data_IF_498973217423
#
_entry.id   IF_498973217423
#
_cell.length_a   1.000
_cell.length_b   1.000
_cell.length_c   1.000
_cell.angle_alpha   90.00
_cell.angle_beta   90.00
_cell.angle_gamma   90.00
#
_symmetry.space_group_name_H-M   'P 1'
#
loop_
_entity.id
_entity.type
_entity.pdbx_description
1 polymer ?
#
# COMPACT_ATOMS: atom_id res chain seq x y z
N UNK A 1 10.79 14.94 2.89
CA UNK A 1 10.29 14.49 2.18
C UNK A 1 10.22 12.73 2.52
N UNK A 2 9.00 12.42 1.87
CA UNK A 2 8.94 10.81 2.73
C UNK A 2 9.93 9.96 1.83
N UNK A 3 10.38 8.83 2.78
CA UNK A 3 11.92 8.28 2.95
C UNK A 3 11.10 6.51 2.60
N UNK A 4 11.95 5.72 2.96
CA UNK A 4 11.90 4.60 2.76
C UNK A 4 10.72 3.79 3.99
N UNK A 5 10.34 4.75 5.03
CA UNK A 5 9.58 4.31 5.95
C UNK A 5 7.79 4.78 5.56
N UNK A 6 7.69 5.58 4.10
CA UNK A 6 6.69 5.88 3.47
C UNK A 6 5.22 4.44 3.32
N UNK A 7 5.88 3.46 3.17
CA UNK A 7 5.19 2.04 3.34
C UNK A 7 4.72 1.92 4.58
N UNK A 8 5.42 1.50 5.37
CA UNK A 8 5.01 1.29 6.60
C UNK A 8 4.31 2.07 7.73
N UNK A 9 4.50 3.92 7.14
CA UNK A 9 3.53 5.00 7.76
C UNK A 9 1.93 4.69 6.78
N UNK A 10 2.04 4.36 5.73
CA UNK A 10 0.90 4.83 5.76
C UNK A 10 -0.02 3.42 5.85
N UNK A 11 0.45 2.37 5.97
CA UNK A 11 -0.11 0.79 6.62
C UNK A 11 -0.57 1.41 8.40
N UNK A 12 0.12 1.97 9.06
CA UNK A 12 0.13 2.36 10.25
C UNK A 12 -0.60 3.45 10.46
N UNK A 13 -0.43 4.38 9.01
CA UNK A 13 -2.08 5.10 9.42
C UNK A 13 -3.39 4.81 8.78
N UNK A 14 -3.57 4.12 7.77
CA UNK A 14 -4.90 3.23 7.77
C UNK A 14 -5.06 2.72 9.12
N UNK A 15 -4.38 2.12 9.74
CA UNK A 15 -5.08 1.31 10.99
C UNK A 15 -5.40 2.10 12.17
N UNK A 16 -4.86 3.00 12.02
CA UNK A 16 -4.99 3.99 13.46
C UNK A 16 -6.46 5.19 12.60
N UNK A 17 -6.83 5.01 11.39
CA UNK A 17 -8.08 5.50 11.33
C UNK A 17 -8.81 4.89 11.34
N UNK A 18 -9.06 3.66 11.19
CA UNK A 18 -9.60 2.61 11.16
C UNK A 18 -9.99 2.29 12.76
N UNK A 19 -9.08 2.27 13.31
CA UNK A 19 -9.06 2.15 15.24
C UNK A 19 -10.11 3.57 15.80
N UNK A 20 -9.72 4.29 15.16
CA UNK A 20 -10.29 5.38 15.54
C UNK A 20 -11.86 5.75 15.82
N UNK A 21 -11.86 5.22 14.39
CA UNK A 21 -13.75 4.74 14.23
C UNK A 21 -14.21 3.58 14.59
N UNK A 22 -13.45 2.99 15.04
CA UNK A 22 -14.27 1.61 15.40
C UNK A 22 -14.15 1.97 17.86
N UNK A 23 -13.64 3.06 18.01
CA UNK A 23 -13.77 3.37 19.00
C UNK A 23 -14.54 4.26 19.09
N UNK A 24 -14.82 5.02 17.94
CA UNK A 24 -15.84 6.12 17.88
C UNK A 24 -17.80 5.14 18.02
N UNK A 25 -17.23 4.20 17.01
CA UNK A 25 -18.81 3.21 17.27
C UNK A 25 -18.39 1.93 16.55
N UNK A 26 -18.61 0.92 17.73
CA UNK A 26 -18.20 -0.31 17.64
C UNK A 26 -18.71 -1.54 16.64
N UNK A 27 -18.69 -1.72 15.45
CA UNK A 27 -19.14 -2.92 14.68
C UNK A 27 -19.79 -3.65 15.39
N UNK A 28 -19.51 -4.18 16.59
CA UNK A 28 -19.96 -5.13 17.10
C UNK A 28 -20.54 -4.85 18.42
N UNK A 29 -21.94 -4.67 18.80
CA UNK A 29 -22.39 -3.91 20.12
C UNK A 29 -21.72 -4.85 21.32
N UNK A 30 -21.07 -4.23 21.93
CA UNK A 30 -20.39 -5.14 23.64
C UNK A 30 -19.44 -5.36 23.19
N UNK A 31 -18.79 -5.56 21.78
CA UNK A 31 -17.29 -6.31 21.94
C UNK A 31 -16.54 -4.97 21.43
N UNK A 32 -15.21 -5.03 21.89
CA UNK A 32 -14.09 -4.34 21.12
C UNK A 32 -13.12 -5.10 19.91
N UNK A 33 -13.77 -4.50 18.77
CA UNK A 33 -13.46 -4.64 17.79
C UNK A 33 -11.78 -3.70 17.10
N UNK A 34 -10.72 -4.42 16.98
CA UNK A 34 -9.67 -3.51 16.38
C UNK A 34 -9.34 -4.19 14.93
N UNK A 35 -8.63 -3.08 14.64
CA UNK A 35 -7.73 -3.33 12.70
C UNK A 35 -6.66 -3.07 13.18
N UNK A 36 -5.71 -4.31 12.54
CA UNK A 36 -4.22 -4.71 13.28
C UNK A 36 -3.58 -5.12 11.82
N UNK A 37 -2.82 -4.36 11.37
CA UNK A 37 -1.40 -4.59 10.72
C UNK A 37 -0.86 -5.86 10.48
N UNK A 38 -0.92 -6.92 9.60
CA UNK A 38 -0.47 -8.29 9.49
C UNK A 38 0.68 -8.64 8.60
N UNK A 39 1.62 -9.63 9.05
CA UNK A 39 2.39 -10.20 7.82
C UNK A 39 1.94 -11.37 7.40
N UNK A 40 2.61 -12.10 6.81
CA UNK A 40 1.67 -13.42 6.36
C UNK A 40 2.15 -14.72 7.42
N UNK A 41 3.69 -14.57 8.29
CA UNK A 41 4.09 -15.08 9.63
C UNK A 41 2.33 -14.91 10.58
N UNK A 42 2.21 -13.74 10.40
CA UNK A 42 0.76 -13.62 11.29
C UNK A 42 -0.62 -14.13 11.36
N UNK A 43 -0.89 -15.03 10.24
CA UNK A 43 -1.83 -16.30 9.86
C UNK A 43 -1.74 -17.37 10.05
N UNK A 44 -0.86 -17.31 10.97
CA UNK A 44 -0.41 -19.20 11.48
C UNK A 44 -0.91 -18.92 12.56
N UNK A 45 -0.85 -20.33 12.91
CA UNK A 45 -2.32 -20.31 14.48
C UNK A 45 -1.51 -20.26 15.61
N UNK A 46 0.04 -20.12 15.46
CA UNK A 46 1.22 -20.25 16.39
C UNK A 46 0.99 -19.27 17.53
N UNK A 47 0.29 -17.80 17.31
CA UNK A 47 0.29 -16.83 18.28
C UNK A 47 -0.90 -15.71 18.33
N UNK A 48 -1.13 -15.01 19.23
CA UNK A 48 -2.52 -14.24 19.28
C UNK A 48 -2.34 -12.94 18.80
N UNK A 49 -1.59 -13.07 17.30
CA UNK A 49 -1.44 -11.48 16.54
C UNK A 49 -2.47 -10.85 16.20
N UNK A 50 -3.73 -11.94 15.53
CA UNK A 50 -5.10 -11.44 15.32
C UNK A 50 -6.31 -12.17 16.80
N UNK A 51 -6.44 -11.14 17.37
CA UNK A 51 -7.96 -11.65 18.37
C UNK A 51 -9.08 -10.74 18.16
N UNK A 52 -9.65 -12.31 17.71
CA UNK A 52 -11.54 -11.60 16.98
C UNK A 52 -12.14 -10.99 18.24
N UNK A 53 -13.35 -9.81 18.25
CA UNK A 53 -13.61 -9.59 16.93
C UNK A 53 -12.53 -8.62 16.19
N UNK A 54 -11.83 -8.80 14.98
CA UNK A 54 -10.60 -8.26 14.35
C UNK A 54 -10.73 -7.85 13.17
N UNK A 55 -9.88 -6.83 12.65
CA UNK A 55 -10.37 -6.70 11.16
C UNK A 55 -8.76 -6.95 10.61
N UNK A 56 -8.22 -7.75 10.07
CA UNK A 56 -6.82 -7.66 9.74
C UNK A 56 -6.36 -7.12 8.35
N UNK A 57 -5.25 -5.82 8.52
CA UNK A 57 -5.08 -5.38 7.06
C UNK A 57 -3.79 -6.02 6.91
N UNK A 58 -3.62 -6.30 5.40
CA UNK A 58 -2.52 -7.56 4.88
C UNK A 58 -1.65 -6.83 3.83
N UNK A 59 -0.79 -6.07 3.28
CA UNK A 59 0.07 -5.74 2.14
C UNK A 59 0.17 -7.02 1.15
N UNK A 60 -0.58 -7.35 0.73
CA UNK A 60 0.13 -8.91 -0.67
C UNK A 60 0.30 -8.28 -1.69
N UNK A 61 0.76 -7.08 -2.17
CA UNK A 61 1.37 -6.36 -3.15
C UNK A 61 1.55 -5.05 -3.14
N UNK A 62 2.87 -4.69 -3.94
CA UNK A 62 3.00 -3.51 -3.80
C UNK A 62 3.59 -3.14 -5.36
N UNK A 63 3.10 -2.36 -6.14
CA UNK A 63 3.60 -2.42 -7.49
C UNK A 63 3.73 -0.43 -7.84
N UNK A 64 4.32 -0.35 -9.12
CA UNK A 64 4.60 1.07 -9.23
C UNK A 64 3.33 1.88 -9.41
N UNK A 65 3.25 2.91 -9.76
CA UNK A 65 1.63 3.72 -10.07
C UNK A 65 1.71 4.37 -11.69
N UNK A 66 0.93 3.18 -12.41
CA UNK A 66 1.78 3.21 -13.82
C UNK A 66 1.37 4.46 -14.70
N UNK A 67 0.45 5.11 -13.94
CA UNK A 67 -0.45 6.54 -14.48
C UNK A 67 0.74 7.64 -13.97
N UNK A 68 1.13 8.23 -12.61
CA UNK A 68 2.08 8.69 -12.65
C UNK A 68 3.39 8.64 -12.42
N UNK A 69 3.65 7.61 -13.42
CA UNK A 69 4.97 7.16 -12.65
C UNK A 69 6.12 8.02 -13.68
N UNK A 70 5.58 8.02 -15.14
CA UNK A 70 6.14 9.09 -16.30
C UNK A 70 6.87 10.57 -15.69
N UNK A 71 5.13 11.09 -15.27
CA UNK A 71 5.10 12.96 -14.54
C UNK A 71 6.18 13.13 -13.52
N UNK A 72 6.49 11.63 -12.31
CA UNK A 72 7.68 11.68 -11.15
C UNK A 72 8.97 11.72 -11.86
N UNK A 73 9.07 11.51 -13.08
CA UNK A 73 10.08 10.66 -13.57
C UNK A 73 10.64 12.10 -14.37
N UNK A 74 9.80 12.51 -14.71
CA UNK A 74 10.42 14.22 -15.39
C UNK A 74 10.56 15.25 -14.08
N UNK A 75 9.64 15.31 -13.37
CA UNK A 75 10.09 15.72 -12.03
C UNK A 75 11.10 15.58 -11.30
N UNK A 76 12.00 14.25 -11.14
CA UNK A 76 12.54 14.26 -10.64
C UNK A 76 14.43 14.25 -11.87
N UNK A 77 14.39 14.23 -12.67
CA UNK A 77 15.04 15.02 -13.71
C UNK A 77 15.40 16.15 -13.27
N UNK A 78 14.50 17.20 -13.12
CA UNK A 78 14.30 18.28 -13.17
C UNK A 78 15.02 19.39 -11.34
N UNK A 79 14.63 18.18 -10.98
CA UNK A 79 15.34 18.41 -9.48
C UNK A 79 16.19 17.56 -8.77
N UNK A 80 16.75 16.29 -9.78
CA UNK A 80 17.70 15.46 -9.34
C UNK A 80 17.71 14.87 -8.26
N UNK A 81 16.34 14.19 -8.05
CA UNK A 81 15.98 13.13 -7.08
C UNK A 81 14.99 12.02 -7.92
N UNK A 82 14.73 10.93 -7.37
CA UNK A 82 14.43 9.99 -7.70
C UNK A 82 12.98 10.19 -7.12
N UNK A 83 12.06 10.09 -7.72
CA UNK A 83 10.74 10.05 -7.06
C UNK A 83 10.13 8.53 -7.46
N UNK A 84 9.70 7.79 -6.46
CA UNK A 84 9.23 6.25 -6.86
C UNK A 84 7.84 6.50 -6.49
N UNK A 85 6.88 6.22 -7.36
CA UNK A 85 5.38 6.87 -7.12
C UNK A 85 4.87 4.70 -7.05
N UNK A 86 4.41 4.54 -5.70
CA UNK A 86 3.31 3.46 -5.65
C UNK A 86 2.47 3.12 -5.30
N UNK A 87 1.59 2.01 -5.68
CA UNK A 87 0.37 1.65 -5.19
C UNK A 87 0.21 0.98 -4.38
N UNK A 88 -0.24 0.57 -3.14
CA UNK A 88 0.08 -0.56 -2.12
C UNK A 88 -1.09 -1.12 -1.87
N UNK A 89 -1.25 -2.41 -2.01
CA UNK A 89 -2.43 -3.17 -2.25
C UNK A 89 -2.73 -4.14 -1.11
N UNK A 90 -3.19 -3.89 -0.30
CA UNK A 90 -4.09 -4.34 0.96
C UNK A 90 -5.61 -5.14 0.30
N UNK A 91 -5.38 -6.14 1.63
CA UNK A 91 -6.39 -6.74 1.56
C UNK A 91 -6.73 -7.29 3.23
N UNK A 92 -8.26 -6.90 3.39
CA UNK A 92 -8.90 -6.59 4.31
C UNK A 92 -10.09 -7.80 5.06
N UNK A 93 -9.54 -8.31 5.72
CA UNK A 93 -10.09 -9.65 6.22
C UNK A 93 -10.88 -9.33 7.56
N UNK A 94 -12.03 -9.18 7.35
CA UNK A 94 -12.97 -9.19 9.30
C UNK A 94 -12.70 -10.54 9.83
N UNK A 95 -12.73 -10.82 11.31
CA UNK A 95 -12.19 -11.94 12.05
C UNK A 95 -13.23 -11.72 13.52
N UNK A 96 -14.30 -12.93 13.08
CA UNK A 96 -15.47 -12.68 14.05
C UNK A 96 -15.40 -14.56 14.38
N UNK A 97 -16.75 -14.37 15.12
CA UNK A 97 -17.65 -15.55 15.55
C UNK A 97 -19.01 -16.20 15.10
N UNK A 98 -19.09 -15.22 14.04
CA UNK A 98 -20.37 -15.15 13.00
C UNK A 98 -20.45 -14.61 11.93
N UNK A 99 -21.11 -15.12 11.05
CA UNK A 99 -20.89 -14.49 9.60
C UNK A 99 -21.52 -12.89 9.88
N UNK A 100 -22.73 -12.88 10.24
CA UNK A 100 -23.41 -11.36 10.62
C UNK A 100 -22.36 -10.10 11.22
N UNK A 101 -21.21 -10.52 12.54
CA UNK A 101 -19.91 -9.93 12.84
C UNK A 101 -19.31 -9.95 12.04
N UNK A 102 -18.84 -10.59 10.98
CA UNK A 102 -17.85 -10.24 9.96
C UNK A 102 -18.52 -9.57 9.09
N UNK A 103 -19.38 -9.69 8.50
CA UNK A 103 -20.62 -8.60 7.60
C UNK A 103 -20.14 -7.25 8.25
N UNK A 104 -20.75 -6.81 9.42
CA UNK A 104 -20.96 -6.09 10.64
C UNK A 104 -19.50 -4.83 10.21
N UNK A 105 -18.64 -5.42 10.08
CA UNK A 105 -16.74 -5.38 10.87
C UNK A 105 -16.47 -4.56 9.35
N UNK A 106 -16.70 -5.41 8.63
CA UNK A 106 -16.49 -5.23 6.40
C UNK A 106 -17.08 -4.01 6.78
N UNK A 107 -18.50 -4.00 6.78
CA UNK A 107 -19.62 -2.68 6.39
C UNK A 107 -18.63 -1.65 7.18
N UNK A 108 -18.67 -1.66 8.59
CA UNK A 108 -17.89 -0.39 9.71
C UNK A 108 -16.83 -0.16 8.70
N UNK A 109 -16.05 -0.87 8.25
CA UNK A 109 -14.51 -0.68 7.44
C UNK A 109 -14.53 -0.04 6.13
N UNK A 110 -15.63 -0.59 5.01
CA UNK A 110 -15.74 0.48 4.30
C UNK A 110 -16.61 2.17 4.34
N UNK A 111 -17.84 1.89 5.14
CA UNK A 111 -17.65 3.26 5.53
C UNK A 111 -17.22 4.27 6.12
N UNK A 112 -16.22 3.72 6.86
CA UNK A 112 -14.88 4.40 7.29
C UNK A 112 -14.41 5.18 6.32
N UNK A 113 -13.54 4.09 4.98
CA UNK A 113 -13.05 4.14 4.12
C UNK A 113 -13.62 5.63 3.04
N UNK A 114 -14.79 4.96 3.07
CA UNK A 114 -15.44 5.70 2.28
C UNK A 114 -15.51 7.48 2.70
N UNK A 115 -15.59 7.54 4.16
CA UNK A 115 -16.11 8.68 4.33
C UNK A 115 -14.47 9.49 4.61
N UNK A 116 -13.78 8.98 4.49
CA UNK A 116 -12.07 9.63 4.70
C UNK A 116 -11.35 8.87 3.51
N UNK A 117 -11.49 8.93 2.39
CA UNK A 117 -10.37 8.27 1.28
C UNK A 117 -9.38 8.73 1.06
N UNK A 118 -9.01 10.11 1.41
CA UNK A 118 -7.78 10.48 1.21
C UNK A 118 -7.13 11.03 2.47
N UNK A 119 -5.89 10.61 2.55
CA UNK A 119 -5.03 10.67 4.37
C UNK A 119 -4.18 11.56 3.49
N UNK A 120 -3.96 12.81 4.15
CA UNK A 120 -3.35 14.05 4.04
C UNK A 120 -2.58 14.51 5.12
N UNK A 121 -1.70 15.31 5.93
CA UNK A 121 -1.10 16.26 7.14
C UNK A 121 -1.42 15.01 7.80
N UNK A 122 -2.14 15.87 8.96
CA UNK A 122 -2.02 14.72 10.23
C UNK A 122 -3.14 13.39 10.18
N UNK A 123 -3.71 12.87 8.78
CA UNK A 123 -3.50 11.26 8.97
C UNK A 123 -2.80 10.48 8.49
N UNK A 124 -1.97 11.26 8.29
CA UNK A 124 -0.28 10.13 7.84
C UNK A 124 0.38 10.37 9.22
N UNK A 125 0.78 8.94 9.25
CA UNK A 125 1.72 9.07 10.40
C UNK A 125 3.09 9.20 10.70
N UNK A 126 3.51 10.63 10.75
CA UNK A 126 4.79 10.88 11.23
C UNK A 126 5.88 10.35 10.93
N UNK A 127 6.33 8.66 10.67
CA UNK A 127 7.07 7.47 10.50
C UNK A 127 7.79 8.12 9.86
N UNK A 128 7.61 8.85 8.73
CA UNK A 128 8.61 10.07 7.90
C UNK A 128 8.41 11.26 7.48
N UNK A 129 8.94 12.02 7.07
CA UNK A 129 8.80 13.27 6.44
C UNK A 129 7.63 13.51 5.68
N UNK A 130 6.66 13.63 5.56
CA UNK A 130 5.53 13.60 4.92
C UNK A 130 5.90 15.33 4.32
N UNK A 131 5.49 15.42 2.52
CA UNK A 131 5.68 16.66 2.26
C UNK A 131 4.34 17.25 2.61
N UNK A 132 4.02 19.00 2.45
CA UNK A 132 2.66 19.57 2.92
C UNK A 132 1.48 19.46 2.07
N UNK A 133 2.18 18.49 0.28
CA UNK A 133 1.48 18.30 -0.43
C UNK A 133 0.89 16.86 -0.93
N UNK A 134 1.72 15.97 -0.20
CA UNK A 134 1.47 14.67 -0.03
C UNK A 134 0.31 14.46 0.21
N UNK A 135 -0.66 13.25 -0.43
CA UNK A 135 -1.95 12.87 -0.04
C UNK A 135 -1.56 11.66 -1.05
N UNK A 136 -2.23 10.38 -0.11
CA UNK A 136 -2.42 9.21 -0.62
C UNK A 136 -3.96 8.74 -0.71
N UNK A 137 -4.59 8.27 -1.76
CA UNK A 137 -5.70 8.03 -2.09
C UNK A 137 -5.75 6.39 -1.81
N UNK A 138 -7.10 6.24 -0.81
CA UNK A 138 -7.54 4.96 -0.45
C UNK A 138 -8.96 4.30 -1.36
N UNK A 139 -8.65 3.93 -1.89
CA UNK A 139 -9.68 2.98 -2.96
C UNK A 139 -10.08 1.42 -2.97
N UNK A 140 -10.93 1.40 -3.41
CA UNK A 140 -11.83 -0.05 -3.41
C UNK A 140 -10.67 -0.75 -4.71
N UNK A 141 -10.01 -1.98 -4.76
CA UNK A 141 -9.78 -2.52 -6.00
C UNK A 141 -10.16 -3.39 -5.94
N UNK A 142 -10.21 -4.44 -7.43
CA UNK A 142 -10.76 -5.11 -8.23
C UNK A 142 -10.21 -6.17 -8.25
N UNK A 143 -10.50 -7.23 -7.78
CA UNK A 143 -9.43 -8.69 -7.83
C UNK A 143 -10.28 -9.44 -8.00
N UNK A 144 -10.16 -10.23 -9.36
CA UNK A 144 -10.95 -11.90 -9.88
C UNK A 144 -11.12 -12.32 -8.77
N UNK A 145 -11.85 -13.19 -8.02
CA UNK A 145 -12.28 -14.46 -7.23
C UNK A 145 -11.04 -14.96 -7.63
N UNK A 146 -10.87 -15.55 -8.76
CA UNK A 146 -9.55 -16.48 -9.38
C UNK A 146 -8.35 -16.29 -8.51
N UNK A 147 -7.87 -14.82 -8.39
CA UNK A 147 -6.68 -14.23 -8.37
C UNK A 147 -6.73 -14.24 -6.86
N UNK A 148 -7.95 -13.72 -6.30
CA UNK A 148 -7.70 -13.60 -4.94
C UNK A 148 -8.05 -15.43 -4.19
N UNK A 149 -8.40 -16.34 -4.67
CA UNK A 149 -8.06 -17.52 -4.20
C UNK A 149 -6.63 -18.22 -3.96
N UNK A 150 -5.87 -17.38 -5.56
CA UNK A 150 -4.33 -18.07 -5.61
C UNK A 150 -3.56 -17.30 -4.39
N UNK A 151 -3.79 -16.29 -4.21
CA UNK A 151 -3.49 -15.44 -3.09
C UNK A 151 -3.38 -16.38 -1.94
N UNK A 152 -4.69 -16.28 -1.36
CA UNK A 152 -4.56 -17.43 -0.03
C UNK A 152 -4.18 -18.72 -0.35
N UNK A 153 -3.96 -19.80 -1.57
CA UNK A 153 -3.38 -20.67 -1.80
C UNK A 153 -1.40 -20.82 -1.29
N UNK A 154 -0.97 -19.05 -1.18
CA UNK A 154 -0.09 -18.92 -0.84
C UNK A 154 0.23 -18.41 0.68
N UNK A 155 -0.89 -18.60 1.64
CA UNK A 155 -1.07 -17.96 2.93
C UNK A 155 -1.23 -19.43 4.05
N UNK A 156 -0.71 -19.41 4.61
CA UNK A 156 -1.00 -20.76 5.93
C UNK A 156 -2.54 -19.85 6.49
N UNK A 157 -3.63 -20.08 5.74
CA UNK A 157 -4.75 -20.00 6.13
C UNK A 157 -5.72 -20.16 5.06
N UNK A 158 -7.06 -20.62 5.25
CA UNK A 158 -8.18 -20.98 5.01
C UNK A 158 -8.31 -19.95 3.54
N UNK A 159 -9.39 -20.08 2.62
CA UNK A 159 -10.05 -19.04 2.56
C UNK A 159 -10.98 -18.39 3.25
N UNK A 160 -10.75 -16.78 3.24
CA UNK A 160 -11.96 -16.24 4.31
C UNK A 160 -12.66 -15.06 3.51
N UNK A 161 -13.40 -14.28 3.92
CA UNK A 161 -14.35 -12.94 3.46
C UNK A 161 -13.25 -12.16 3.43
N UNK A 162 -12.97 -11.17 2.56
CA UNK A 162 -12.15 -10.35 2.30
C UNK A 162 -12.39 -9.32 1.21
N UNK A 163 -11.74 -8.16 1.35
CA UNK A 163 -12.02 -6.77 0.57
C UNK A 163 -10.90 -6.17 -0.04
N UNK A 164 -10.39 -6.52 -1.06
CA UNK A 164 -9.05 -5.31 -1.53
C UNK A 164 -9.01 -4.04 -1.78
N UNK A 165 -7.96 -3.40 -1.07
CA UNK A 165 -7.91 -1.95 -1.32
C UNK A 165 -6.75 -1.10 -1.77
N UNK A 166 -6.68 -0.14 -2.47
CA UNK A 166 -5.48 0.16 -2.95
C UNK A 166 -5.20 1.72 -1.95
N UNK A 167 -3.68 2.10 -1.83
CA UNK A 167 -3.59 3.12 -1.11
C UNK A 167 -2.17 3.45 -2.74
N UNK A 168 -3.25 4.80 -3.30
CA UNK A 168 -2.77 4.89 -4.43
C UNK A 168 -1.41 6.18 -4.36
N UNK A 169 -0.58 6.44 -5.13
CA UNK A 169 0.43 7.97 -5.33
C UNK A 169 0.93 7.63 -3.61
N UNK A 170 1.85 7.00 -2.94
CA UNK A 170 2.39 6.46 -2.14
C UNK A 170 3.93 6.21 -2.88
N UNK A 171 4.50 8.03 -2.52
CA UNK A 171 5.74 8.54 -2.40
C UNK A 171 7.10 8.41 -2.32
N UNK A 172 7.90 7.92 -2.73
CA UNK A 172 9.24 7.39 -1.86
C UNK A 172 9.80 8.22 -2.42
N UNK A 173 10.76 9.16 -1.69
CA UNK A 173 11.94 10.27 -2.49
C UNK A 173 13.49 9.63 -2.29
N UNK A 174 14.31 9.98 -3.10
CA UNK A 174 15.48 9.43 -2.68
C UNK A 174 16.65 10.98 -2.09
N UNK A 175 17.40 10.86 -1.56
CA UNK A 175 18.38 12.42 -1.55
C UNK A 175 18.64 12.22 -2.66
N UNK A 176 18.87 13.98 -2.45
CA UNK A 176 19.34 14.81 -3.98
C UNK A 176 20.42 13.76 -4.82
N UNK A 177 20.37 13.58 -5.88
CA UNK A 177 21.74 13.23 -6.44
C UNK A 177 22.94 13.71 -6.39
N UNK A 178 24.32 13.29 -6.32
CA UNK A 178 25.48 14.26 -6.42
C UNK A 178 25.21 15.06 -7.72
N UNK A 179 25.22 16.61 -8.44
CA UNK A 179 25.84 16.74 -9.18
C UNK A 179 26.98 16.64 -9.78
N UNK A 180 26.43 15.38 -11.11
CA UNK A 180 27.23 14.84 -11.77
C UNK A 180 27.59 15.80 -13.10
N UNK A 181 28.90 15.71 -14.02
CA UNK A 181 29.11 17.08 -14.80
C UNK A 181 28.28 16.47 -16.21
N UNK A 182 27.70 17.22 -17.22
CA UNK A 182 27.06 16.80 -18.04
C UNK A 182 27.97 16.15 -19.02
N UNK A 183 27.01 14.82 -19.52
CA UNK A 183 27.81 13.96 -20.48
C UNK A 183 28.03 15.12 -22.16
N UNK A 184 29.11 15.37 -22.18
CA UNK A 184 29.64 16.34 -23.29
C UNK A 184 29.65 15.47 -24.45
N UNK A 185 30.14 14.18 -24.42
CA UNK A 185 30.40 13.01 -25.57
C UNK A 185 29.90 12.25 -25.51
N UNK A 186 29.16 11.63 -26.68
CA UNK A 186 28.72 10.24 -27.22
C UNK A 186 29.20 9.57 -28.30
N UNK A 187 30.08 9.12 -27.86
CA UNK A 187 30.42 8.18 -28.95
C UNK A 187 29.65 6.76 -29.62
N UNK A 188 29.39 7.05 -30.63
CA UNK A 188 28.78 5.80 -31.23
C UNK A 188 29.35 5.44 -32.81
N UNK A 189 29.52 3.71 -32.41
CA UNK A 189 30.11 3.30 -33.81
C UNK A 189 29.56 2.17 -33.72
N UNK A 190 29.29 1.41 -34.61
CA UNK A 190 29.17 -0.07 -35.14
C UNK A 190 29.39 -0.39 -36.40
N UNK A 191 30.72 -0.55 -36.90
CA UNK A 191 31.12 -0.62 -38.62
C UNK A 191 31.59 -2.11 -38.38
N UNK A 192 30.18 -2.86 -38.31
CA UNK A 192 30.58 -4.39 -39.04
C UNK A 192 31.33 -3.88 -40.60
N UNK A 193 32.82 -3.91 -40.24
CA UNK A 193 32.84 -4.12 -41.56
C UNK A 193 33.43 -5.58 -42.20
N UNK A 194 32.17 -5.92 -43.41
CA UNK A 194 31.97 -6.95 -44.42
C UNK A 194 33.22 -6.74 -45.18
N UNK A 195 33.60 -7.63 -44.67
CA UNK A 195 35.43 -8.36 -45.67
C UNK A 195 34.78 -8.98 -46.71
N UNK A 196 34.31 -8.38 -47.95
CA UNK A 196 34.46 -8.74 -49.28
C UNK A 196 35.66 -9.10 -50.11
N UNK A 197 35.68 -10.51 -49.36
CA UNK A 197 36.92 -10.90 -50.65
C UNK A 197 36.34 -11.66 -52.31
N UNK A 198 37.01 -11.49 -53.01
CA UNK A 198 37.42 -10.95 -54.41
C UNK A 198 36.48 -11.96 -55.70
#
# INVERSE_FOLDING_TARGET
MAGFAAIASVGASVTRLLNAHFVAEQPISGKKTTAVLVRTEDFDKTGPTIVAPALSIYLYRVDYNKTMRASWSAVGHADGRGHLVLDLHYLLTPWADNAEHEHRILGKTMQCLEATPVLTGPLLIATTEWADNESVQLCMDEITTEALMRTFDSLPLDYKLSVPYVARVVRIDTKKMADYPPVVTVATGTTTTVEADP
#
